data_IF_781365776138
#
_entry.id   IF_781365776138
#
_cell.length_a   1.000
_cell.length_b   1.000
_cell.length_c   1.000
_cell.angle_alpha   90.00
_cell.angle_beta   90.00
_cell.angle_gamma   90.00
#
_symmetry.space_group_name_H-M   'P 1'
#
loop_
_entity.id
_entity.type
_entity.pdbx_description
1 polymer ?
#
# COMPACT_ATOMS: atom_id res chain seq x y z
N UNK A 1 -4.25 15.73 -22.72
CA UNK A 1 -5.02 15.96 -21.32
C UNK A 1 -4.09 14.45 -21.90
N UNK A 2 -3.28 13.83 -20.68
CA UNK A 2 -2.89 12.64 -20.54
C UNK A 2 -4.08 11.30 -20.16
N UNK A 3 -4.45 10.40 -21.09
CA UNK A 3 -5.37 9.33 -20.54
C UNK A 3 -4.44 8.76 -19.86
N UNK A 4 -5.68 8.96 -18.75
CA UNK A 4 -5.11 7.48 -17.50
C UNK A 4 -5.40 6.12 -17.95
N UNK A 5 -4.49 5.29 -17.82
CA UNK A 5 -4.39 4.39 -18.41
C UNK A 5 -5.18 3.55 -17.58
N UNK A 6 -5.42 2.10 -17.39
CA UNK A 6 -6.60 1.45 -16.29
C UNK A 6 -5.09 0.70 -16.09
N UNK A 7 -5.91 0.49 -14.44
CA UNK A 7 -4.89 -0.15 -13.89
C UNK A 7 -4.69 -1.74 -14.23
N UNK A 8 -3.52 -2.25 -14.58
CA UNK A 8 -2.99 -3.97 -14.89
C UNK A 8 -2.61 -4.48 -13.73
N UNK A 9 -3.46 -5.01 -13.10
CA UNK A 9 -2.50 -6.19 -12.09
C UNK A 9 -1.57 -6.59 -12.76
N UNK A 10 -0.25 -7.17 -11.53
CA UNK A 10 0.65 -8.14 -11.87
C UNK A 10 0.00 -9.14 -11.51
N UNK A 11 -0.64 -10.38 -11.75
CA UNK A 11 -1.42 -11.80 -10.95
C UNK A 11 -0.34 -12.16 -10.33
N UNK A 12 1.20 -12.45 -10.11
CA UNK A 12 1.95 -12.59 -9.30
C UNK A 12 2.00 -11.67 -8.05
N UNK A 13 1.64 -10.37 -7.76
CA UNK A 13 2.39 -9.40 -7.14
C UNK A 13 0.93 -9.10 -6.01
N UNK A 14 0.45 -9.77 -5.53
CA UNK A 14 -0.50 -9.59 -4.93
C UNK A 14 0.22 -10.21 -3.53
N UNK A 15 -0.12 -9.53 -2.09
CA UNK A 15 0.51 -9.62 -0.58
C UNK A 15 -0.77 -9.49 -0.11
N UNK A 16 -0.87 -10.43 1.28
CA UNK A 16 -1.79 -10.20 2.24
C UNK A 16 -1.25 -10.05 3.53
N UNK A 17 -1.98 -8.79 4.01
CA UNK A 17 -1.12 -8.87 5.49
C UNK A 17 -2.29 -8.71 6.69
N UNK A 18 -2.23 -9.84 7.54
CA UNK A 18 -2.99 -10.33 8.53
C UNK A 18 -2.33 -9.36 9.94
N UNK A 19 -1.18 -8.74 9.91
CA UNK A 19 -0.71 -8.28 10.84
C UNK A 19 0.15 -7.20 10.22
N UNK A 20 0.17 -5.95 11.84
CA UNK A 20 0.60 -4.93 11.87
C UNK A 20 2.34 -4.61 12.00
N UNK A 21 3.15 -4.61 11.02
CA UNK A 21 4.30 -4.82 10.88
C UNK A 21 5.21 -3.65 9.75
N UNK A 22 6.61 -4.01 10.29
CA UNK A 22 7.45 -3.39 9.15
C UNK A 22 7.76 -3.49 7.86
N UNK A 23 7.80 -2.38 7.22
CA UNK A 23 8.23 -2.12 5.74
C UNK A 23 8.12 -3.76 4.95
N UNK A 24 7.11 -3.95 3.88
CA UNK A 24 7.55 -5.20 3.58
C UNK A 24 7.79 -4.26 1.59
N UNK A 25 8.48 -5.36 1.18
CA UNK A 25 9.42 -4.39 0.24
C UNK A 25 8.31 -5.05 -1.28
N UNK A 26 7.84 -4.02 -2.14
CA UNK A 26 6.53 -4.33 -3.17
C UNK A 26 7.76 -4.44 -4.48
N UNK A 27 7.50 -5.94 -5.15
CA UNK A 27 8.36 -6.12 -6.36
C UNK A 27 7.97 -4.79 -7.29
N UNK A 28 7.70 -4.28 -7.41
CA UNK A 28 7.26 -2.95 -8.07
C UNK A 28 7.98 -3.17 -9.57
N UNK A 29 8.03 -3.17 -10.80
CA UNK A 29 8.29 -3.31 -11.88
C UNK A 29 9.33 -2.11 -12.24
N UNK A 30 10.28 -2.73 -13.13
CA UNK A 30 11.08 -1.18 -13.64
C UNK A 30 10.77 -0.65 -14.35
N UNK A 31 10.04 0.60 -13.78
CA UNK A 31 9.63 1.85 -15.25
C UNK A 31 9.07 2.84 -14.46
N UNK A 32 8.16 3.83 -15.11
CA UNK A 32 7.25 4.92 -14.95
C UNK A 32 6.01 4.25 -14.93
N UNK A 33 4.93 4.67 -14.21
CA UNK A 33 4.02 4.40 -13.78
C UNK A 33 3.23 2.77 -13.05
N UNK A 34 3.98 2.86 -11.85
CA UNK A 34 4.21 1.66 -11.16
C UNK A 34 2.67 2.30 -10.29
N UNK A 35 1.28 1.29 -10.02
CA UNK A 35 0.70 1.33 -8.93
C UNK A 35 0.19 0.01 -8.23
N UNK A 36 -0.28 0.25 -7.20
CA UNK A 36 -0.82 -0.17 -6.06
C UNK A 36 -2.16 -0.24 -6.47
N UNK A 37 -3.06 -1.08 -6.01
CA UNK A 37 -4.48 -1.19 -5.87
C UNK A 37 -4.34 -1.90 -4.15
N UNK A 38 -5.07 -1.43 -3.32
CA UNK A 38 -5.29 -1.57 -1.49
C UNK A 38 -6.54 -1.63 -1.44
N UNK A 39 -6.75 -3.23 -0.52
CA UNK A 39 -7.97 -3.34 -0.55
C UNK A 39 -7.99 -3.89 1.07
N UNK A 40 -8.67 -3.03 1.92
CA UNK A 40 -9.20 -3.62 2.99
C UNK A 40 -10.22 -4.44 3.53
N UNK A 41 -9.75 -6.25 3.34
CA UNK A 41 -10.77 -6.73 3.93
C UNK A 41 -11.04 -7.16 4.96
N UNK A 42 -10.91 -6.51 6.01
CA UNK A 42 -10.28 -6.45 7.65
C UNK A 42 -11.49 -5.64 8.03
N UNK A 43 -11.90 -6.04 9.31
CA UNK A 43 -13.33 -5.24 10.25
C UNK A 43 -12.84 -4.06 10.49
N UNK A 44 -11.36 -3.45 10.80
CA UNK A 44 -10.64 -2.50 11.33
C UNK A 44 -10.22 -1.76 10.32
N UNK A 45 -10.42 -0.30 11.09
CA UNK A 45 -9.26 0.60 10.07
C UNK A 45 -7.73 0.56 9.90
N UNK A 46 -7.30 0.62 8.88
CA UNK A 46 -5.61 0.92 8.77
C UNK A 46 -5.11 1.61 8.55
N UNK A 47 -4.21 2.40 8.81
CA UNK A 47 -3.14 2.87 8.29
C UNK A 47 -1.84 2.43 6.97
N UNK A 48 -1.93 2.97 6.28
CA UNK A 48 -0.92 2.33 5.23
C UNK A 48 0.23 3.49 5.06
N UNK A 49 1.25 3.50 4.88
CA UNK A 49 2.45 4.58 4.35
C UNK A 49 3.34 3.78 3.43
N UNK A 50 3.69 4.21 2.19
CA UNK A 50 4.74 3.95 1.36
C UNK A 50 5.89 5.24 1.00
N UNK A 51 7.10 3.87 1.53
CA UNK A 51 8.63 4.83 1.18
C UNK A 51 9.80 4.08 1.05
N UNK A 52 10.86 4.14 0.48
CA UNK A 52 12.54 3.59 0.50
C UNK A 52 12.68 2.73 1.46
N UNK A 53 13.43 2.41 0.59
CA UNK A 53 14.40 1.49 2.10
C UNK A 53 15.00 1.86 3.21
N UNK A 54 15.43 3.22 3.29
CA UNK A 54 16.33 4.54 3.77
C UNK A 54 15.16 4.71 5.01
N UNK A 55 13.94 4.81 4.70
CA UNK A 55 12.54 5.71 5.64
C UNK A 55 12.23 4.45 6.56
N UNK A 56 11.66 3.65 5.84
CA UNK A 56 10.49 2.75 6.04
C UNK A 56 10.29 1.73 7.27
N UNK A 57 11.87 1.82 7.44
CA UNK A 57 12.12 1.20 9.20
C UNK A 57 11.94 1.94 10.86
N UNK A 58 11.75 2.97 10.12
CA UNK A 58 11.42 3.89 11.12
C UNK A 58 10.04 5.12 11.17
N UNK A 59 8.79 4.49 10.76
CA UNK A 59 7.87 5.42 10.71
C UNK A 59 6.67 3.81 10.22
N UNK A 60 6.13 3.32 11.48
CA UNK A 60 4.63 2.39 11.70
C UNK A 60 4.16 3.93 11.96
N UNK A 61 3.44 4.46 11.15
CA UNK A 61 2.56 5.15 11.87
C UNK A 61 1.66 4.63 12.67
N UNK A 62 1.36 5.51 14.17
CA UNK A 62 0.53 5.30 14.79
C UNK A 62 -1.11 5.68 13.80
N UNK A 63 -2.19 4.94 13.96
CA UNK A 63 -3.30 4.74 13.40
C UNK A 63 -3.38 6.45 13.98
N UNK A 64 -3.57 7.32 12.30
CA UNK A 64 -3.93 8.58 13.03
C UNK A 64 -2.52 9.41 12.46
N UNK A 65 -1.23 9.38 12.22
CA UNK A 65 -0.40 10.11 12.54
C UNK A 65 -0.64 10.54 11.34
N UNK A 66 0.13 12.02 11.22
CA UNK A 66 0.93 12.79 9.78
C UNK A 66 1.40 12.42 8.85
N UNK A 67 0.96 11.43 7.55
CA UNK A 67 1.56 11.13 6.50
C UNK A 67 1.29 10.14 6.31
N UNK A 68 0.80 9.25 6.89
CA UNK A 68 -0.68 7.95 6.64
C UNK A 68 -1.81 7.74 6.19
N UNK A 69 -1.96 7.27 5.30
CA UNK A 69 -3.24 7.05 4.66
C UNK A 69 -4.26 6.42 5.25
N UNK A 70 -4.84 6.58 5.54
CA UNK A 70 -6.29 5.66 6.80
C UNK A 70 -7.04 5.28 5.79
N UNK A 71 -7.42 3.78 5.84
CA UNK A 71 -7.92 2.71 5.18
C UNK A 71 -9.27 2.11 5.45
N UNK A 72 -10.87 2.26 5.51
CA UNK A 72 -12.10 1.74 6.32
C UNK A 72 -11.92 0.40 5.76
N UNK A 73 -12.89 -0.42 6.39
CA UNK A 73 -13.09 -1.52 6.63
C UNK A 73 -14.43 -1.86 4.73
N UNK A 74 -13.58 -2.69 4.11
CA UNK A 74 -14.05 -2.51 3.08
C UNK A 74 -13.25 -1.77 1.82
N UNK A 75 -12.78 -0.35 1.91
CA UNK A 75 -12.29 0.37 1.49
C UNK A 75 -11.30 -0.51 0.07
N UNK A 76 -11.26 -0.05 -1.13
CA UNK A 76 -10.74 -0.37 -2.16
C UNK A 76 -10.05 0.92 -2.71
N UNK A 77 -8.85 1.53 -3.14
CA UNK A 77 -7.76 2.43 -3.87
C UNK A 77 -7.13 1.92 -4.41
N UNK A 78 -6.67 2.77 -5.14
CA UNK A 78 -5.63 2.53 -6.90
C UNK A 78 -4.59 3.74 -5.94
N UNK A 79 -3.14 3.82 -6.17
CA UNK A 79 -2.47 4.15 -6.23
C UNK A 79 -0.89 4.32 -7.03
N UNK A 80 -0.53 5.52 -7.51
CA UNK A 80 0.52 5.40 -8.24
C UNK A 80 1.66 5.42 -6.96
N UNK A 81 2.71 5.23 -7.47
CA UNK A 81 3.63 5.35 -6.48
C UNK A 81 4.94 5.92 -7.13
N UNK A 82 5.30 6.87 -5.90
CA UNK A 82 6.52 7.33 -6.51
C UNK A 82 7.57 6.49 -6.69
N UNK A 83 8.93 6.56 -7.91
CA UNK A 83 9.99 5.95 -8.65
C UNK A 83 10.49 5.00 -7.34
N UNK A 84 10.76 6.11 -5.78
CA UNK A 84 11.41 5.59 -5.23
C UNK A 84 11.06 4.89 -3.78
N UNK A 85 9.64 5.12 -3.91
CA UNK A 85 8.77 4.10 -2.84
C UNK A 85 8.23 2.77 -3.03
N UNK A 86 9.31 1.90 -2.61
CA UNK A 86 9.16 0.37 -2.95
C UNK A 86 8.91 -0.29 -1.78
N UNK A 87 8.62 -0.22 -0.09
CA UNK A 87 8.15 -0.27 0.73
C UNK A 87 6.99 0.16 1.41
N UNK A 88 6.18 -0.90 1.53
CA UNK A 88 4.66 -0.59 2.14
C UNK A 88 4.67 -1.15 3.74
N UNK A 89 4.65 -0.14 4.55
CA UNK A 89 3.94 -0.90 6.06
C UNK A 89 2.86 -0.29 6.63
N UNK A 90 2.08 -0.93 7.54
CA UNK A 90 0.85 -0.76 7.96
C UNK A 90 0.67 -1.12 9.66
N UNK A 91 -0.77 -0.08 9.80
CA UNK A 91 -0.51 0.02 11.72
C UNK A 91 -2.35 -0.58 11.38
N UNK A 92 -2.58 -0.41 12.84
CA UNK A 92 -3.71 -0.70 13.02
C UNK A 92 -3.96 0.19 14.62
N UNK A 93 -5.38 0.39 15.09
CA UNK A 93 -5.17 0.75 16.51
C UNK A 93 -5.80 -0.14 17.02
N UNK A 94 -6.41 -0.82 17.04
CA UNK A 94 -6.27 -2.20 17.82
C UNK A 94 -7.49 -3.11 16.63
N UNK A 95 -7.39 -4.40 17.30
CA UNK A 95 -7.63 -5.65 16.30
C UNK A 95 -6.92 -6.11 15.56
N UNK A 96 -7.46 -6.84 14.42
CA UNK A 96 -6.77 -7.84 13.45
C UNK A 96 -6.83 -7.25 11.79
N UNK A 97 -5.78 -6.44 11.64
CA UNK A 97 -5.79 -6.19 10.05
C UNK A 97 -6.05 -7.09 9.05
N UNK A 98 -6.64 -7.57 7.96
CA UNK A 98 -6.33 -7.85 7.33
C UNK A 98 -6.88 -6.73 5.47
N UNK A 99 -5.64 -6.74 5.16
CA UNK A 99 -4.93 -6.00 3.79
C UNK A 99 -4.68 -6.43 2.63
N UNK A 100 -5.11 -6.40 1.39
CA UNK A 100 -4.45 -6.94 0.44
C UNK A 100 -3.75 -6.27 -0.23
N UNK A 101 -2.98 -5.98 -1.01
CA UNK A 101 -2.17 -5.02 -1.72
C UNK A 101 -1.95 -5.77 -3.10
N UNK A 102 -2.38 -5.52 -4.41
CA UNK A 102 -1.73 -5.94 -5.35
C UNK A 102 -1.14 -4.92 -6.22
N UNK A 103 0.44 -5.18 -6.64
CA UNK A 103 0.90 -4.50 -7.50
C UNK A 103 0.52 -4.09 -9.20
N UNK A 104 0.99 -3.54 -10.05
CA UNK A 104 0.34 -3.26 -11.53
C UNK A 104 0.93 -2.09 -11.65
N UNK A 105 0.53 -1.42 -13.44
CA UNK A 105 0.82 -0.77 -13.95
C UNK A 105 -0.28 0.69 -14.23
N UNK A 106 0.21 1.15 -14.39
CA UNK A 106 -1.19 2.65 -14.51
C UNK A 106 -0.28 3.87 -14.85
N UNK A 107 -0.51 4.44 -16.49
CA UNK A 107 0.10 5.89 -16.11
C UNK A 107 -0.83 6.73 -16.98
#
# INVERSE_FOLDING_TARGET
MSEVLPFRADPFATFRFTAAGAGVALPLPHGRGSQVRIRNRGTVDVSIEFGDKATVQAVIPAAGTPGSQGFAPGAVEFQTLQQNQRFVSFAVASGAPDVEITVGTGD
#
